data_IF_287729992456
#
_entry.id   IF_287729992456
#
_cell.length_a   1.000
_cell.length_b   1.000
_cell.length_c   1.000
_cell.angle_alpha   90.00
_cell.angle_beta   90.00
_cell.angle_gamma   90.00
#
_symmetry.space_group_name_H-M   'P 1'
#
loop_
_entity.id
_entity.type
_entity.pdbx_description
1 polymer ?
#
# COMPACT_ATOMS: atom_id res chain seq x y z
N UNK A 1 -1.62 -10.55 21.36
CA UNK A 1 -0.48 -10.17 22.30
C UNK A 1 0.85 -9.87 22.33
N UNK A 2 1.59 -8.75 22.30
CA UNK A 2 3.02 -8.26 22.55
C UNK A 2 3.11 -8.21 23.39
N UNK A 3 4.88 -8.73 23.87
CA UNK A 3 5.46 -8.47 24.88
C UNK A 3 6.60 -7.36 24.49
N UNK A 4 6.65 -6.50 25.14
CA UNK A 4 8.18 -5.68 24.99
C UNK A 4 9.51 -6.03 25.42
N UNK A 5 10.02 -6.43 25.20
CA UNK A 5 11.58 -7.26 25.72
C UNK A 5 12.77 -6.17 25.49
N UNK A 6 12.44 -5.29 24.18
CA UNK A 6 13.38 -4.32 24.43
C UNK A 6 13.44 -3.24 25.77
N UNK A 7 14.18 -3.58 26.64
CA UNK A 7 14.62 -2.82 27.70
C UNK A 7 15.58 -1.71 27.64
N UNK A 8 16.64 -2.05 26.65
CA UNK A 8 17.87 -1.09 26.37
C UNK A 8 17.84 -0.31 25.82
N UNK A 9 17.02 0.08 24.65
CA UNK A 9 16.73 0.95 24.01
C UNK A 9 15.70 2.18 24.36
N UNK A 10 15.88 3.87 24.46
CA UNK A 10 15.14 4.54 25.51
C UNK A 10 13.59 4.51 24.52
N UNK A 11 12.25 4.62 25.42
CA UNK A 11 11.17 4.53 25.18
C UNK A 11 11.01 3.31 24.11
N UNK A 12 11.14 2.35 23.94
CA UNK A 12 10.99 1.29 23.21
C UNK A 12 9.65 0.67 23.56
N UNK A 13 9.60 0.32 24.87
CA UNK A 13 8.52 0.04 25.47
C UNK A 13 7.26 0.60 25.08
N UNK A 14 7.10 2.09 25.33
CA UNK A 14 6.30 3.59 25.53
C UNK A 14 5.89 3.19 23.89
N UNK A 15 6.93 3.32 22.93
CA UNK A 15 6.61 3.07 21.60
C UNK A 15 6.10 1.97 21.45
N UNK A 16 5.97 0.73 21.34
CA UNK A 16 5.64 -0.22 21.72
C UNK A 16 3.87 -0.31 21.82
N UNK A 17 3.45 0.34 23.43
CA UNK A 17 2.52 0.52 23.63
C UNK A 17 1.53 1.61 23.29
N UNK A 18 2.02 2.65 22.29
CA UNK A 18 1.25 3.21 21.50
C UNK A 18 0.98 2.54 20.02
N UNK A 19 2.16 2.12 19.59
CA UNK A 19 1.96 1.23 18.08
C UNK A 19 0.50 -0.01 18.88
N UNK A 20 0.40 -0.62 19.92
CA UNK A 20 0.21 -1.55 20.28
C UNK A 20 -1.22 -1.02 20.49
N UNK A 21 -1.56 0.03 20.84
CA UNK A 21 -3.31 0.62 21.49
C UNK A 21 -3.75 1.62 19.89
N UNK A 22 -2.96 1.81 18.67
CA UNK A 22 -3.27 1.98 17.61
C UNK A 22 -4.16 0.76 16.52
N UNK A 23 -3.29 -0.19 16.89
CA UNK A 23 -3.89 -1.85 16.27
C UNK A 23 -4.74 -2.24 16.97
N UNK A 24 -5.43 -1.93 17.99
CA UNK A 24 -5.82 -2.46 19.37
C UNK A 24 -5.44 -4.35 19.78
N UNK A 25 -4.09 -4.11 19.85
CA UNK A 25 -3.58 -5.43 20.10
C UNK A 25 -3.17 -4.89 21.29
N UNK A 26 -3.11 -5.66 22.62
CA UNK A 26 -2.62 -5.63 24.00
C UNK A 26 -0.87 -5.62 24.27
N UNK A 27 -0.21 -4.86 24.92
CA UNK A 27 1.14 -4.80 24.99
C UNK A 27 1.30 -5.26 26.86
N UNK A 28 2.00 -5.85 26.91
CA UNK A 28 2.47 -6.90 28.22
C UNK A 28 4.09 -5.68 27.95
N UNK A 29 4.18 -5.58 29.32
CA UNK A 29 5.19 -4.87 30.15
C UNK A 29 5.84 -4.95 31.41
N UNK A 30 7.03 -5.01 31.88
CA UNK A 30 7.21 -4.88 33.20
C UNK A 30 7.96 -4.00 33.50
N UNK A 31 7.99 -3.42 34.84
CA UNK A 31 8.88 -1.67 35.13
C UNK A 31 10.59 -2.35 35.28
N UNK A 32 11.09 -1.51 34.92
CA UNK A 32 12.68 -1.53 34.86
C UNK A 32 13.27 -2.07 35.87
N UNK A 33 14.31 -2.77 35.54
CA UNK A 33 15.22 -3.41 36.28
C UNK A 33 14.78 -5.13 36.12
N UNK A 34 13.71 -5.37 35.30
CA UNK A 34 13.35 -7.09 35.25
C UNK A 34 13.87 -7.30 34.04
N UNK A 35 15.10 -8.73 33.96
CA UNK A 35 15.26 -9.48 32.54
C UNK A 35 14.88 -9.54 31.62
N UNK A 36 14.62 -9.68 29.93
CA UNK A 36 14.26 -9.71 29.19
C UNK A 36 13.25 -11.14 29.14
N UNK A 37 14.02 -12.09 29.33
CA UNK A 37 13.59 -13.34 29.25
C UNK A 37 12.51 -13.63 30.62
N UNK A 38 12.62 -12.84 31.49
CA UNK A 38 11.58 -13.02 32.53
C UNK A 38 9.90 -12.18 31.69
N UNK A 39 10.40 -11.06 31.55
CA UNK A 39 9.45 -10.44 30.75
C UNK A 39 8.63 -11.36 29.82
N UNK A 40 9.12 -12.16 28.53
CA UNK A 40 8.94 -12.60 27.77
C UNK A 40 7.89 -14.03 28.03
N UNK A 41 8.55 -14.76 29.63
CA UNK A 41 7.81 -15.80 29.75
C UNK A 41 6.71 -15.00 30.84
N UNK A 42 6.56 -14.10 31.36
CA UNK A 42 5.24 -13.50 31.97
C UNK A 42 4.70 -12.89 31.08
N UNK A 43 5.14 -12.53 30.19
CA UNK A 43 3.82 -12.38 28.74
C UNK A 43 3.36 -13.58 28.57
N UNK A 44 3.92 -14.84 28.61
CA UNK A 44 2.94 -16.08 27.86
C UNK A 44 2.32 -16.43 28.69
N UNK A 45 2.71 -16.24 29.96
CA UNK A 45 1.38 -17.04 30.98
C UNK A 45 0.08 -16.49 30.71
N UNK A 46 0.54 -14.60 31.04
CA UNK A 46 -0.63 -14.23 30.62
C UNK A 46 -1.06 -14.05 29.68
N UNK A 47 -0.69 -14.24 28.32
CA UNK A 47 -1.33 -14.31 26.91
C UNK A 47 -2.14 -15.44 27.21
N UNK A 48 -1.34 -16.57 27.84
CA UNK A 48 -2.48 -17.95 27.96
C UNK A 48 -4.02 -17.65 28.94
N UNK A 49 -3.47 -17.12 30.18
CA UNK A 49 -4.68 -16.52 31.31
C UNK A 49 -5.32 -15.45 30.02
N UNK A 50 -4.87 -14.89 29.68
CA UNK A 50 -6.06 -14.42 28.63
C UNK A 50 -6.89 -14.90 27.34
N UNK A 51 -6.49 -16.54 27.02
CA UNK A 51 -6.98 -16.99 26.20
C UNK A 51 -6.53 -15.98 24.58
N UNK A 52 -5.25 -15.55 24.18
CA UNK A 52 -4.59 -15.11 23.48
C UNK A 52 -4.32 -16.08 22.30
N UNK A 53 -4.76 -16.06 21.33
CA UNK A 53 -4.21 -17.11 19.93
C UNK A 53 -2.34 -16.81 19.55
N UNK A 54 -2.30 -15.47 19.29
CA UNK A 54 -0.53 -14.67 19.34
C UNK A 54 -0.05 -14.06 19.86
N UNK A 55 1.30 -14.78 20.59
CA UNK A 55 1.57 -13.30 21.04
C UNK A 55 3.36 -13.28 20.36
N UNK A 56 3.38 -11.94 20.36
CA UNK A 56 4.79 -11.46 19.37
C UNK A 56 5.98 -11.06 20.29
N UNK A 57 6.67 -11.19 20.53
CA UNK A 57 7.65 -11.17 21.47
C UNK A 57 8.77 -10.09 20.60
N UNK A 58 9.12 -8.84 21.19
CA UNK A 58 9.36 -7.70 20.34
C UNK A 58 10.86 -7.56 21.33
N UNK A 59 11.97 -8.17 20.64
CA UNK A 59 13.16 -7.78 21.50
C UNK A 59 14.41 -6.88 20.65
N UNK A 60 14.88 -6.49 21.43
CA UNK A 60 16.11 -5.56 21.50
C UNK A 60 16.65 -5.91 19.80
N UNK A 61 16.90 -4.75 19.26
CA UNK A 61 17.57 -5.02 18.29
C UNK A 61 19.37 -5.49 18.06
N UNK A 62 20.07 -6.16 17.45
CA UNK A 62 21.32 -6.72 17.29
C UNK A 62 22.33 -6.27 15.86
N UNK A 63 22.50 -4.99 15.80
CA UNK A 63 22.98 -4.80 14.60
C UNK A 63 24.15 -5.31 14.56
N UNK A 64 25.07 -5.36 15.55
CA UNK A 64 26.41 -6.00 15.96
C UNK A 64 26.30 -7.82 16.61
N UNK A 65 27.14 -8.52 15.92
CA UNK A 65 27.09 -9.81 16.98
C UNK A 65 27.92 -9.82 18.22
N UNK A 66 26.61 -9.16 19.41
CA UNK A 66 27.10 -8.77 20.62
C UNK A 66 27.27 -10.31 21.19
N UNK A 67 27.96 -11.19 22.51
CA UNK A 67 27.85 -12.34 22.99
C UNK A 67 27.20 -12.35 23.87
N UNK A 68 27.07 -11.26 24.66
CA UNK A 68 26.16 -10.67 26.09
C UNK A 68 24.52 -11.21 25.44
N UNK A 69 24.36 -10.34 23.98
CA UNK A 69 22.73 -10.10 23.77
C UNK A 69 22.57 -11.27 22.74
N UNK A 70 23.22 -12.23 22.59
CA UNK A 70 22.79 -13.46 21.97
C UNK A 70 22.94 -14.72 23.12
N UNK A 71 23.55 -14.59 24.17
CA UNK A 71 23.01 -15.42 25.36
C UNK A 71 21.36 -14.82 25.94
N UNK A 72 21.09 -13.68 26.01
CA UNK A 72 19.87 -13.20 26.23
C UNK A 72 19.03 -13.84 25.12
N UNK A 73 19.08 -13.70 24.38
CA UNK A 73 18.10 -14.13 23.30
C UNK A 73 18.06 -16.00 23.08
N UNK A 74 18.80 -16.41 23.31
CA UNK A 74 18.55 -18.01 23.67
C UNK A 74 18.01 -17.86 24.65
N UNK A 75 17.96 -17.33 26.01
CA UNK A 75 17.21 -17.53 27.08
C UNK A 75 15.87 -17.09 26.89
N UNK A 76 15.09 -16.12 26.17
CA UNK A 76 14.19 -16.11 25.69
C UNK A 76 13.31 -16.91 25.23
N UNK A 77 14.43 -17.51 23.90
CA UNK A 77 13.99 -18.78 23.09
C UNK A 77 13.78 -20.16 24.20
N UNK A 78 14.60 -20.59 25.12
CA UNK A 78 14.61 -21.43 26.09
C UNK A 78 13.16 -21.10 26.96
N UNK A 79 12.95 -20.12 27.26
CA UNK A 79 12.01 -19.85 28.57
C UNK A 79 10.63 -19.54 27.91
N UNK A 80 10.16 -19.23 26.29
CA UNK A 80 9.06 -18.64 25.98
C UNK A 80 8.79 -20.14 24.65
N UNK A 81 9.72 -20.87 23.91
CA UNK A 81 10.05 -22.30 23.08
C UNK A 81 8.95 -21.56 21.64
N UNK A 82 9.30 -20.76 21.28
CA UNK A 82 8.25 -19.98 20.36
C UNK A 82 8.37 -21.16 19.43
N UNK A 83 6.94 -21.30 19.13
CA UNK A 83 6.73 -21.94 17.45
C UNK A 83 7.52 -21.40 16.35
N UNK A 84 7.59 -19.79 16.03
CA UNK A 84 8.36 -19.18 14.98
C UNK A 84 9.02 -18.44 15.57
N UNK A 85 10.75 -18.32 14.93
CA UNK A 85 11.11 -17.43 15.01
C UNK A 85 11.55 -16.85 13.67
N UNK A 86 11.65 -15.66 14.10
CA UNK A 86 11.72 -14.50 12.56
C UNK A 86 13.41 -13.19 12.85
N UNK A 87 13.94 -13.69 11.74
CA UNK A 87 14.97 -12.65 11.45
C UNK A 87 14.63 -11.31 10.87
N UNK A 88 14.35 -10.26 11.39
CA UNK A 88 14.08 -9.17 10.63
C UNK A 88 15.58 -8.43 10.22
N UNK A 89 15.26 -7.74 8.94
CA UNK A 89 16.45 -7.23 8.56
C UNK A 89 16.42 -6.19 7.38
N UNK A 90 17.16 -5.53 7.47
CA UNK A 90 16.54 -3.82 6.81
C UNK A 90 17.21 -4.29 5.26
N UNK A 91 16.83 -3.94 4.64
CA UNK A 91 16.94 -4.26 2.52
C UNK A 91 18.18 -3.42 2.05
N UNK A 92 17.92 -2.16 2.86
CA UNK A 92 19.59 -1.44 2.67
C UNK A 92 20.92 -1.96 2.79
N UNK A 93 20.91 -3.04 4.05
CA UNK A 93 22.35 -3.39 4.57
C UNK A 93 22.90 -3.79 3.90
N UNK A 94 22.74 -4.45 2.38
CA UNK A 94 23.34 -5.33 1.42
C UNK A 94 24.08 -6.17 1.83
N UNK A 95 25.48 -6.38 1.91
CA UNK A 95 26.05 -8.19 2.16
C UNK A 95 26.42 -7.99 3.77
N UNK A 96 26.48 -6.98 4.46
CA UNK A 96 26.08 -7.04 5.80
C UNK A 96 25.02 -7.71 6.46
N UNK A 97 23.76 -7.71 6.18
CA UNK A 97 22.78 -8.81 6.40
C UNK A 97 23.03 -10.17 6.32
N UNK A 98 24.04 -10.10 5.27
CA UNK A 98 24.31 -11.89 4.94
C UNK A 98 24.90 -12.14 6.68
N UNK A 99 26.24 -11.56 6.86
CA UNK A 99 27.19 -12.35 7.84
C UNK A 99 26.09 -12.11 9.41
N UNK A 100 24.71 -11.06 9.46
CA UNK A 100 24.18 -10.78 10.77
C UNK A 100 23.48 -12.10 10.73
N UNK A 101 22.77 -12.08 9.56
CA UNK A 101 21.70 -13.67 9.00
C UNK A 101 22.50 -14.90 9.25
N UNK A 102 23.58 -15.19 8.84
CA UNK A 102 24.39 -16.65 9.00
C UNK A 102 24.82 -16.86 10.83
N UNK A 103 25.31 -15.71 11.72
CA UNK A 103 25.72 -15.55 12.73
C UNK A 103 24.11 -15.47 13.76
N UNK A 104 23.08 -15.18 13.53
CA UNK A 104 22.04 -15.44 14.32
C UNK A 104 21.29 -16.89 13.91
N UNK A 105 21.39 -17.16 12.50
CA UNK A 105 21.28 -18.72 12.20
C UNK A 105 21.78 -20.07 12.67
N UNK A 106 23.19 -19.19 13.32
CA UNK A 106 24.08 -20.44 14.35
C UNK A 106 23.76 -20.97 15.67
N UNK A 107 23.09 -19.57 15.75
CA UNK A 107 22.58 -19.57 17.63
C UNK A 107 21.48 -19.79 18.22
N UNK A 108 20.52 -19.56 16.91
CA UNK A 108 18.95 -19.81 17.40
C UNK A 108 18.48 -20.10 15.96
N UNK A 109 17.44 -21.03 16.26
CA UNK A 109 16.76 -21.46 15.25
C UNK A 109 15.90 -20.81 14.56
N UNK A 110 16.16 -20.40 13.24
CA UNK A 110 15.33 -19.54 12.82
C UNK A 110 14.23 -20.13 11.66
N UNK A 111 13.08 -19.80 11.72
CA UNK A 111 12.25 -20.23 10.94
C UNK A 111 11.54 -19.38 10.07
N UNK A 112 11.55 -18.14 9.80
CA UNK A 112 11.54 -17.16 8.59
C UNK A 112 12.65 -16.23 8.98
N UNK A 113 12.27 -15.67 7.97
CA UNK A 113 12.92 -13.80 7.60
C UNK A 113 12.04 -12.70 7.36
N UNK A 114 11.90 -11.62 7.74
CA UNK A 114 11.29 -10.45 7.38
C UNK A 114 12.08 -9.33 7.04
N UNK A 115 12.17 -9.00 5.44
CA UNK A 115 12.53 -7.90 5.29
C UNK A 115 12.20 -6.50 5.58
N UNK A 116 12.55 -5.64 5.72
CA UNK A 116 11.65 -4.31 5.82
C UNK A 116 12.49 -2.96 4.83
N UNK A 117 11.81 -1.81 4.55
CA UNK A 117 12.35 -0.82 3.66
C UNK A 117 12.48 -1.34 2.32
N UNK A 118 11.68 -2.79 2.09
CA UNK A 118 12.27 -2.83 0.56
C UNK A 118 11.59 -2.41 -0.25
N UNK A 119 10.44 -1.47 -0.25
CA UNK A 119 10.35 0.16 -0.67
C UNK A 119 11.73 0.98 -1.83
N UNK A 120 12.71 1.04 -0.88
CA UNK A 120 14.06 1.59 -1.44
C UNK A 120 14.56 0.88 -1.86
N UNK A 121 14.83 -0.69 -2.00
CA UNK A 121 15.57 -1.82 -2.25
C UNK A 121 15.28 -1.74 -3.63
N UNK A 122 16.05 -1.38 -4.55
CA UNK A 122 15.04 -1.60 -6.25
C UNK A 122 15.87 -2.80 -6.41
N UNK A 123 16.89 -3.71 -6.15
CA UNK A 123 17.59 -4.72 -6.66
C UNK A 123 17.41 -6.06 -5.87
N UNK A 124 16.83 -5.97 -4.70
CA UNK A 124 16.22 -6.98 -4.28
C UNK A 124 16.99 -7.91 -3.46
N UNK A 125 18.30 -7.37 -3.71
CA UNK A 125 19.95 -8.19 -3.74
C UNK A 125 19.85 -8.90 -2.21
N UNK A 126 19.51 -8.36 -1.34
CA UNK A 126 19.56 -8.87 0.58
C UNK A 126 19.18 -9.92 0.48
N UNK A 127 17.68 -10.09 -0.44
CA UNK A 127 16.58 -11.33 0.05
C UNK A 127 17.43 -12.41 -0.72
N UNK A 128 18.06 -11.95 -1.37
CA UNK A 128 18.28 -13.32 -2.42
C UNK A 128 19.92 -14.17 -1.51
N UNK A 129 20.73 -12.81 -1.39
CA UNK A 129 21.49 -13.33 -1.10
C UNK A 129 21.64 -14.12 0.91
N UNK A 130 20.70 -13.23 1.50
CA UNK A 130 20.76 -13.85 2.79
C UNK A 130 19.97 -15.63 2.69
N UNK A 131 18.55 -15.27 1.94
CA UNK A 131 18.10 -16.68 1.29
C UNK A 131 18.75 -18.00 1.03
N UNK A 132 20.23 -17.71 -0.02
CA UNK A 132 20.99 -18.15 -0.66
C UNK A 132 22.55 -18.75 0.65
N UNK A 133 22.60 -17.95 1.73
CA UNK A 133 23.50 -17.72 2.57
C UNK A 133 22.99 -18.55 3.96
N UNK A 134 22.35 -18.60 4.36
CA UNK A 134 21.30 -19.13 5.49
C UNK A 134 20.21 -20.10 5.31
N UNK A 135 19.11 -20.27 3.93
CA UNK A 135 18.64 -21.07 3.95
C UNK A 135 17.43 -21.11 4.49
N UNK A 136 17.05 -19.59 4.91
CA UNK A 136 15.93 -19.54 5.67
C UNK A 136 15.08 -18.59 5.14
N UNK A 137 13.77 -19.25 4.89
CA UNK A 137 12.97 -18.91 4.24
C UNK A 137 11.99 -17.73 4.03
N UNK A 138 11.68 -16.34 3.47
CA UNK A 138 11.32 -15.30 3.81
C UNK A 138 10.15 -15.45 3.30
N UNK A 139 9.23 -15.11 4.92
CA UNK A 139 7.86 -14.88 5.04
C UNK A 139 7.37 -13.53 4.65
N UNK A 140 7.44 -12.47 5.19
CA UNK A 140 7.06 -11.15 4.41
C UNK A 140 7.99 -9.91 4.50
N UNK A 141 7.85 -8.96 3.65
CA UNK A 141 7.89 -7.66 3.16
C UNK A 141 7.92 -7.05 3.94
N UNK A 142 8.27 -5.55 4.17
CA UNK A 142 7.62 -4.20 4.82
C UNK A 142 8.10 -3.30 3.63
N UNK A 143 7.00 -3.04 2.74
CA UNK A 143 7.02 -2.18 1.78
C UNK A 143 6.74 -0.32 2.29
N UNK A 144 6.89 -0.12 3.64
CA UNK A 144 6.44 1.35 4.32
C UNK A 144 6.69 1.17 5.68
N UNK A 145 6.61 2.39 6.33
CA UNK A 145 6.30 2.67 7.69
C UNK A 145 5.23 2.37 8.51
N UNK A 146 4.52 2.54 7.58
CA UNK A 146 2.81 2.21 8.37
C UNK A 146 2.26 0.39 8.64
N UNK A 147 1.75 0.39 9.49
CA UNK A 147 1.16 -0.61 9.49
C UNK A 147 0.41 -1.85 9.15
N UNK A 148 0.35 -0.99 7.84
CA UNK A 148 -0.56 -2.05 6.88
C UNK A 148 0.52 -1.98 4.96
N UNK A 149 1.66 -1.59 5.46
CA UNK A 149 2.99 -1.70 4.70
C UNK A 149 3.65 -3.06 4.48
N UNK A 150 2.68 -4.00 5.89
CA UNK A 150 3.70 -5.68 5.82
C UNK A 150 2.94 -6.39 4.81
N UNK A 151 3.47 -7.28 4.14
CA UNK A 151 2.66 -8.19 3.16
C UNK A 151 3.43 -9.36 3.09
N UNK A 152 2.96 -10.59 2.77
CA UNK A 152 2.99 -11.82 2.42
C UNK A 152 4.57 -11.52 1.03
N UNK A 153 5.70 -12.54 1.78
CA UNK A 153 6.63 -12.42 0.67
C UNK A 153 5.71 -13.01 -0.68
N UNK A 154 6.13 -13.05 -2.05
CA UNK A 154 6.40 -13.75 -3.26
C UNK A 154 7.47 -13.63 -3.82
N UNK A 155 8.09 -14.71 -4.14
CA UNK A 155 9.42 -15.14 -5.14
C UNK A 155 8.64 -14.44 -6.34
N UNK A 156 7.51 -14.65 -6.72
CA UNK A 156 7.45 -14.41 -8.16
C UNK A 156 7.50 -13.09 -8.43
N UNK A 157 6.77 -12.05 -7.38
CA UNK A 157 6.77 -10.54 -7.38
C UNK A 157 8.20 -10.10 -7.24
N UNK A 158 9.20 -10.68 -6.16
CA UNK A 158 10.70 -10.41 -6.13
C UNK A 158 11.40 -10.28 -7.39
N UNK A 159 11.07 -11.71 -8.28
CA UNK A 159 11.84 -11.69 -9.53
C UNK A 159 11.41 -11.33 -10.29
N UNK A 160 10.38 -10.54 -10.74
CA UNK A 160 9.73 -9.78 -11.60
C UNK A 160 9.95 -8.04 -11.39
N UNK A 161 10.48 -7.70 -10.30
CA UNK A 161 10.76 -6.71 -9.46
C UNK A 161 11.91 -6.59 -9.81
N UNK A 162 13.22 -7.58 -9.74
CA UNK A 162 14.68 -7.72 -9.66
C UNK A 162 14.70 -7.36 -11.65
N UNK A 163 13.89 -7.93 -12.49
CA UNK A 163 14.02 -7.80 -13.84
C UNK A 163 13.35 -6.74 -14.46
N UNK A 164 13.07 -5.97 -13.59
CA UNK A 164 12.49 -4.42 -14.07
C UNK A 164 10.72 -4.85 -14.54
N UNK A 165 10.34 -6.13 -14.16
CA UNK A 165 8.94 -6.24 -15.32
C UNK A 165 7.61 -5.98 -14.02
N UNK A 166 8.34 -5.91 -12.28
CA UNK A 166 7.43 -6.26 -11.59
C UNK A 166 6.54 -4.71 -11.77
N UNK A 167 6.97 -3.40 -12.11
CA UNK A 167 6.08 -2.76 -11.95
C UNK A 167 5.10 -2.73 -12.68
N UNK A 168 4.68 -3.63 -13.82
CA UNK A 168 3.52 -3.51 -14.66
C UNK A 168 2.55 -4.89 -13.82
N UNK A 169 3.06 -5.33 -13.32
CA UNK A 169 1.96 -6.54 -12.84
C UNK A 169 1.27 -5.94 -11.60
N UNK A 170 2.33 -5.31 -10.71
CA UNK A 170 1.84 -5.03 -9.42
C UNK A 170 1.02 -3.84 -9.92
N UNK A 171 0.87 -3.00 -10.55
CA UNK A 171 -0.10 -1.88 -11.48
C UNK A 171 -1.33 -2.38 -11.58
N UNK A 172 -1.09 -4.02 -12.60
CA UNK A 172 -2.21 -4.87 -12.91
C UNK A 172 -2.83 -5.35 -11.41
N UNK A 173 -2.78 -5.82 -10.65
CA UNK A 173 -2.67 -6.21 -9.14
C UNK A 173 -3.60 -4.75 -8.41
N UNK A 174 -2.95 -3.72 -8.18
CA UNK A 174 -3.26 -2.98 -7.92
C UNK A 174 -4.94 -2.16 -8.03
N UNK A 175 -4.94 -2.33 -9.91
CA UNK A 175 -5.47 -1.81 -10.82
C UNK A 175 -6.99 -3.03 -10.75
N UNK A 176 -6.47 -4.10 -9.91
CA UNK A 176 -7.30 -5.60 -10.17
C UNK A 176 -8.19 -5.63 -8.99
N UNK A 177 -7.71 -4.77 -7.58
CA UNK A 177 -7.97 -4.68 -6.16
C UNK A 177 -8.90 -3.60 -6.40
N UNK A 178 -8.35 -2.59 -6.55
CA UNK A 178 -9.00 -0.79 -7.13
C UNK A 178 -10.32 -1.18 -7.62
N UNK A 179 -10.32 -1.46 -8.92
CA UNK A 179 -11.48 -2.22 -9.58
C UNK A 179 -12.14 -3.70 -9.20
N UNK A 180 -13.17 -3.20 -8.15
CA UNK A 180 -14.17 -3.68 -8.25
C UNK A 180 -15.10 -4.68 -9.35
N UNK A 181 -14.48 -5.84 -9.33
CA UNK A 181 -15.39 -6.72 -10.48
C UNK A 181 -16.39 -6.36 -11.16
N UNK A 182 -17.42 -6.02 -9.92
CA UNK A 182 -18.54 -5.52 -10.28
C UNK A 182 -18.66 -4.19 -11.12
N UNK A 183 -17.72 -3.16 -10.82
CA UNK A 183 -17.83 -1.86 -11.40
C UNK A 183 -17.47 -1.24 -12.95
N UNK A 184 -16.00 -2.42 -13.08
CA UNK A 184 -15.44 -3.15 -14.55
C UNK A 184 -16.69 -3.44 -15.79
N UNK A 185 -17.62 -4.48 -15.07
CA UNK A 185 -18.90 -5.39 -15.33
C UNK A 185 -20.05 -4.22 -15.74
N UNK A 186 -19.96 -3.23 -14.73
CA UNK A 186 -21.06 -2.24 -15.50
C UNK A 186 -20.79 -1.44 -16.53
N UNK A 187 -19.22 -0.75 -16.52
CA UNK A 187 -18.98 0.12 -17.19
C UNK A 187 -18.88 -0.57 -18.44
N UNK A 188 -18.70 -1.75 -18.58
CA UNK A 188 -18.68 -2.64 -19.78
C UNK A 188 -20.32 -2.64 -20.64
N UNK A 189 -20.73 -3.13 -19.62
CA UNK A 189 -22.17 -3.19 -19.96
C UNK A 189 -22.96 -1.49 -20.55
N UNK A 190 -22.42 -1.02 -19.91
CA UNK A 190 -23.31 0.56 -20.40
C UNK A 190 -22.32 1.15 -21.36
N UNK A 191 -21.14 0.52 -21.92
CA UNK A 191 -19.91 0.78 -23.17
C UNK A 191 -20.68 0.01 -24.19
N UNK A 192 -21.50 -1.57 -23.87
CA UNK A 192 -21.62 -2.47 -24.88
C UNK A 192 -23.11 -1.97 -25.34
N UNK A 193 -23.89 -1.74 -24.44
CA UNK A 193 -25.37 -1.34 -24.12
C UNK A 193 -25.77 0.59 -25.15
N UNK A 194 -24.44 1.30 -25.33
CA UNK A 194 -24.98 2.66 -25.98
C UNK A 194 -25.33 3.70 -25.05
N UNK A 195 -24.98 3.30 -23.61
CA UNK A 195 -24.95 4.83 -22.76
C UNK A 195 -24.14 5.89 -22.91
N UNK A 196 -24.45 7.22 -22.90
CA UNK A 196 -23.49 8.18 -22.81
C UNK A 196 -22.91 8.15 -21.60
N UNK A 197 -21.56 8.40 -21.63
CA UNK A 197 -20.76 8.95 -20.16
C UNK A 197 -21.72 9.55 -19.68
N UNK A 198 -21.77 9.96 -18.68
CA UNK A 198 -22.33 10.61 -17.37
C UNK A 198 -21.60 10.96 -15.99
N UNK A 199 -22.33 12.04 -15.47
CA UNK A 199 -21.69 12.60 -14.00
C UNK A 199 -21.25 11.94 -12.70
N UNK A 200 -21.75 10.66 -12.78
CA UNK A 200 -21.61 9.55 -12.02
C UNK A 200 -20.52 8.88 -12.37
N UNK A 201 -20.39 8.52 -13.41
CA UNK A 201 -19.53 7.90 -14.01
C UNK A 201 -18.13 8.71 -14.11
N UNK A 202 -17.91 9.95 -14.37
CA UNK A 202 -16.77 10.81 -14.05
C UNK A 202 -16.38 10.42 -12.61
N UNK A 203 -17.41 10.55 -11.64
CA UNK A 203 -17.66 10.92 -10.04
C UNK A 203 -16.62 9.33 -9.58
N UNK A 204 -17.29 8.38 -10.38
CA UNK A 204 -16.62 7.15 -10.37
C UNK A 204 -15.36 7.17 -10.38
N UNK A 205 -15.02 7.33 -11.46
CA UNK A 205 -13.39 7.49 -11.92
C UNK A 205 -12.17 8.28 -11.17
N UNK A 206 -12.79 9.72 -10.50
CA UNK A 206 -12.24 10.15 -10.03
C UNK A 206 -12.40 9.46 -8.58
N UNK A 207 -12.54 8.66 -7.76
CA UNK A 207 -13.01 7.86 -6.69
C UNK A 207 -11.85 7.04 -7.05
N UNK A 208 -12.02 6.09 -8.03
CA UNK A 208 -10.68 5.25 -8.35
C UNK A 208 -9.21 5.77 -8.18
N UNK A 209 -9.18 6.87 -8.83
CA UNK A 209 -7.89 7.70 -8.93
C UNK A 209 -7.65 7.58 -7.62
N UNK A 210 -8.59 8.34 -6.49
CA UNK A 210 -8.12 8.27 -5.26
C UNK A 210 -7.80 7.13 -4.35
N UNK A 211 -8.32 6.21 -4.78
CA UNK A 211 -7.67 4.85 -4.67
C UNK A 211 -6.75 4.36 -4.90
N UNK A 212 -5.73 4.85 -5.73
CA UNK A 212 -4.91 4.39 -6.29
C UNK A 212 -3.58 5.42 -5.37
N UNK A 213 -3.76 6.08 -4.58
CA UNK A 213 -2.73 7.26 -3.91
C UNK A 213 -2.73 8.50 -4.92
N UNK A 214 -1.75 9.50 -4.29
CA UNK A 214 -1.36 10.42 -4.78
C UNK A 214 -1.27 10.65 -6.50
N UNK A 215 -2.04 11.95 -6.93
CA UNK A 215 -1.93 11.86 -8.46
C UNK A 215 -1.01 12.11 -9.08
N UNK A 216 0.40 12.75 -8.45
CA UNK A 216 1.79 12.23 -8.60
C UNK A 216 2.14 11.23 -8.63
N UNK A 217 1.64 10.21 -8.28
CA UNK A 217 2.58 8.54 -8.32
C UNK A 217 1.50 8.35 -9.37
N UNK A 218 0.35 8.33 -9.82
CA UNK A 218 -0.80 7.84 -11.24
C UNK A 218 0.36 8.11 -12.41
N UNK A 219 0.42 9.81 -12.06
CA UNK A 219 1.23 10.37 -13.51
C UNK A 219 2.63 9.72 -13.46
N UNK A 220 3.27 9.55 -12.31
CA UNK A 220 4.68 9.06 -13.11
C UNK A 220 4.43 7.10 -13.60
N UNK A 221 3.57 7.23 -13.22
CA UNK A 221 3.04 5.63 -13.69
C UNK A 221 2.78 5.50 -15.14
N UNK A 222 1.98 6.56 -15.88
CA UNK A 222 1.78 6.35 -17.56
C UNK A 222 2.92 6.48 -18.29
N UNK A 223 3.36 5.38 -19.45
CA UNK A 223 4.65 5.36 -20.19
C UNK A 223 4.20 6.26 -21.32
N UNK A 224 5.35 6.85 -21.68
CA UNK A 224 5.48 7.95 -22.89
C UNK A 224 5.13 9.57 -22.07
N UNK A 225 4.54 9.29 -20.91
CA UNK A 225 4.28 11.04 -20.79
C UNK A 225 5.29 11.33 -19.38
N UNK A 226 5.56 10.63 -18.89
CA UNK A 226 6.61 10.90 -17.87
C UNK A 226 8.48 11.46 -18.44
N UNK A 227 8.10 11.41 -19.97
CA UNK A 227 9.29 11.40 -20.83
C UNK A 227 9.19 13.06 -21.25
N UNK A 228 7.85 13.33 -21.23
CA UNK A 228 7.15 14.99 -21.88
C UNK A 228 7.07 16.14 -20.75
N UNK A 229 6.63 15.14 -19.22
CA UNK A 229 6.20 16.27 -18.11
C UNK A 229 7.55 16.23 -17.16
N UNK A 230 7.87 17.51 -17.05
CA UNK A 230 9.11 17.72 -15.95
C UNK A 230 8.74 17.48 -14.22
N UNK A 231 9.39 16.84 -13.49
CA UNK A 231 9.36 17.01 -11.91
C UNK A 231 8.67 18.22 -11.71
N UNK A 232 8.57 19.28 -12.11
CA UNK A 232 8.23 20.95 -11.76
C UNK A 232 7.02 21.05 -11.86
N UNK A 233 6.80 20.32 -13.16
CA UNK A 233 5.19 20.76 -13.40
C UNK A 233 4.25 19.24 -12.84
N UNK A 234 4.53 17.90 -12.62
CA UNK A 234 4.41 17.20 -11.84
C UNK A 234 3.66 17.79 -10.02
N UNK A 235 4.56 18.29 -9.69
CA UNK A 235 4.89 19.22 -8.35
C UNK A 235 3.39 20.18 -8.56
N UNK A 236 3.57 20.85 -9.73
CA UNK A 236 1.85 22.07 -10.01
C UNK A 236 0.91 21.35 -10.07
N UNK A 237 0.56 20.13 -9.94
CA UNK A 237 -0.57 19.85 -9.85
C UNK A 237 -1.16 19.31 -8.76
N UNK A 238 -2.07 20.58 -8.64
CA UNK A 238 -2.81 20.55 -7.36
C UNK A 238 -4.21 19.51 -7.25
N UNK A 239 -3.83 18.91 -6.26
CA UNK A 239 -5.08 17.76 -6.15
C UNK A 239 -6.53 18.23 -5.74
N UNK A 240 -6.15 19.81 -4.62
CA UNK A 240 -7.22 20.28 -4.72
C UNK A 240 -8.65 21.14 -5.51
N UNK A 241 -7.76 20.70 -7.30
CA UNK A 241 -8.73 21.07 -7.79
C UNK A 241 -9.38 19.30 -8.15
N UNK A 242 -9.41 18.46 -8.05
CA UNK A 242 -10.09 17.69 -8.25
C UNK A 242 -10.99 17.35 -6.93
N UNK A 243 -10.76 17.83 -5.90
CA UNK A 243 -12.08 18.01 -5.13
C UNK A 243 -12.75 19.15 -5.49
N UNK A 244 -12.40 20.33 -5.72
CA UNK A 244 -13.46 20.97 -6.53
C UNK A 244 -14.53 20.31 -7.64
N UNK A 245 -13.90 19.70 -8.27
CA UNK A 245 -14.06 19.35 -9.49
C UNK A 245 -15.59 17.79 -8.85
N UNK A 246 -15.11 17.48 -7.81
CA UNK A 246 -15.98 16.27 -7.15
C UNK A 246 -17.16 17.38 -6.38
N UNK A 247 -17.05 17.96 -5.54
CA UNK A 247 -17.46 18.95 -4.99
C UNK A 247 -19.00 19.92 -6.12
N UNK A 248 -18.20 19.97 -7.35
CA UNK A 248 -19.17 20.76 -8.37
C UNK A 248 -20.29 19.71 -8.56
N UNK A 249 -19.80 18.32 -8.95
CA UNK A 249 -20.62 17.17 -9.32
C UNK A 249 -21.17 16.63 -8.11
N UNK A 250 -20.61 17.01 -6.87
CA UNK A 250 -21.92 16.32 -5.81
C UNK A 250 -22.86 17.74 -5.17
N UNK A 251 -22.79 18.84 -5.92
CA UNK A 251 -23.73 19.64 -5.73
C UNK A 251 -24.99 19.86 -7.01
N UNK A 252 -24.98 19.00 -7.65
CA UNK A 252 -25.64 18.55 -8.85
C UNK A 252 -26.93 17.54 -7.81
N UNK A 253 -28.16 17.63 -8.52
CA UNK A 253 -29.00 16.28 -8.63
C UNK A 253 -28.72 15.50 -9.04
N UNK A 254 -29.55 14.04 -8.97
CA UNK A 254 -29.39 12.70 -9.11
C UNK A 254 -29.68 12.84 -10.78
N UNK A 255 -30.26 13.48 -11.13
CA UNK A 255 -31.20 13.74 -12.68
C UNK A 255 -30.23 14.30 -13.48
N UNK A 256 -29.95 15.85 -12.78
CA UNK A 256 -28.54 16.34 -13.35
C UNK A 256 -27.35 15.70 -13.60
N UNK A 257 -26.98 14.80 -12.92
CA UNK A 257 -26.08 14.02 -13.10
C UNK A 257 -25.70 12.62 -14.23
N UNK A 258 -27.20 12.10 -14.20
CA UNK A 258 -27.26 11.22 -15.22
C UNK A 258 -27.50 11.87 -16.50
N UNK A 259 -28.02 12.93 -16.55
CA UNK A 259 -28.44 14.00 -17.94
C UNK A 259 -28.15 15.04 -17.80
N UNK A 260 -26.23 15.57 -17.91
CA UNK A 260 -25.90 16.77 -18.19
C UNK A 260 -26.41 17.72 -19.16
N UNK A 261 -27.27 17.29 -19.85
CA UNK A 261 -27.27 17.91 -20.71
C UNK A 261 -28.69 19.06 -20.32
N UNK A 262 -29.45 18.96 -19.52
CA UNK A 262 -30.72 19.45 -18.97
C UNK A 262 -29.44 20.79 -18.07
N UNK A 263 -28.45 20.87 -18.22
CA UNK A 263 -28.12 22.14 -17.08
C UNK A 263 -27.45 23.64 -17.76
N UNK A 264 -28.96 24.14 -17.48
CA UNK A 264 -29.29 25.45 -17.92
C UNK A 264 -28.08 26.48 -17.10
N UNK A 265 -28.24 27.96 -17.84
CA UNK A 265 -27.62 28.93 -17.05
C UNK A 265 -27.97 28.94 -15.31
N UNK A 266 -29.24 28.88 -15.45
CA UNK A 266 -29.97 28.82 -13.76
C UNK A 266 -29.37 27.50 -12.80
N UNK A 267 -29.62 26.44 -13.65
CA UNK A 267 -28.82 25.34 -12.51
C UNK A 267 -27.54 25.58 -12.39
N UNK A 268 -26.34 26.38 -13.16
CA UNK A 268 -25.08 26.14 -13.05
C UNK A 268 -24.57 27.39 -11.99
N UNK A 269 -25.53 28.30 -11.43
CA UNK A 269 -25.81 29.59 -10.52
C UNK A 269 -25.37 28.68 -9.46
N UNK A 270 -27.12 27.74 -9.24
CA UNK A 270 -27.08 27.18 -8.26
C UNK A 270 -26.21 26.21 -7.55
N UNK A 271 -26.09 25.25 -8.71
CA UNK A 271 -24.18 24.50 -8.30
C UNK A 271 -23.68 25.12 -7.89
N UNK A 272 -22.80 26.26 -8.90
CA UNK A 272 -21.50 26.67 -8.22
C UNK A 272 -21.76 27.77 -6.99
N UNK A 273 -22.85 27.95 -6.35
CA UNK A 273 -23.37 28.20 -4.80
C UNK A 273 -23.14 27.08 -3.88
N UNK A 274 -23.78 26.04 -4.49
CA UNK A 274 -23.79 24.81 -3.61
C UNK A 274 -22.48 24.26 -3.46
N UNK A 275 -21.49 24.78 -4.65
CA UNK A 275 -20.35 23.52 -4.23
C UNK A 275 -19.26 24.74 -3.93
N UNK A 276 -19.40 26.13 -3.77
CA UNK A 276 -18.16 27.04 -2.98
C UNK A 276 -17.48 27.26 -4.14
N UNK A 277 -18.27 27.08 -5.79
CA UNK A 277 -16.85 27.44 -6.85
C UNK A 277 -17.48 28.47 -7.72
N UNK A 278 -17.01 29.05 -8.66
CA UNK A 278 -16.81 30.00 -10.01
C UNK A 278 -18.50 29.12 -11.32
N UNK A 279 -19.05 29.81 -11.21
CA UNK A 279 -19.81 29.43 -12.50
C UNK A 279 -18.80 29.17 -14.03
N UNK A 280 -17.76 29.31 -13.94
CA UNK A 280 -16.95 29.22 -14.85
C UNK A 280 -16.04 28.04 -14.94
N UNK A 281 -15.66 27.26 -13.54
CA UNK A 281 -15.70 26.14 -13.23
C UNK A 281 -16.71 24.89 -13.14
N UNK A 282 -17.59 25.16 -13.35
CA UNK A 282 -19.02 24.26 -13.37
C UNK A 282 -19.50 24.54 -15.43
N UNK A 283 -18.57 25.30 -16.13
CA UNK A 283 -18.69 25.42 -17.20
C UNK A 283 -17.59 24.26 -17.60
N UNK A 284 -16.48 24.56 -17.11
CA UNK A 284 -15.37 23.93 -17.63
C UNK A 284 -15.70 22.25 -17.15
N UNK A 285 -16.15 21.50 -16.54
CA UNK A 285 -16.65 20.43 -15.99
C UNK A 285 -17.25 19.84 -17.08
N UNK A 286 -18.07 21.00 -17.42
CA UNK A 286 -18.97 20.76 -18.88
C UNK A 286 -18.80 20.33 -20.18
N UNK A 287 -17.46 21.07 -20.24
CA UNK A 287 -16.74 21.34 -21.72
C UNK A 287 -15.95 19.62 -21.25
N UNK A 288 -15.40 19.40 -20.32
CA UNK A 288 -14.64 18.36 -20.61
C UNK A 288 -15.13 16.92 -20.19
N UNK A 289 -16.56 16.97 -20.03
CA UNK A 289 -17.53 15.92 -20.02
C UNK A 289 -17.72 15.79 -21.63
N UNK A 290 -18.44 17.02 -22.30
CA UNK A 290 -18.42 16.97 -23.79
C UNK A 290 -17.36 16.91 -24.83
N UNK A 291 -16.26 16.91 -24.55
CA UNK A 291 -14.92 16.47 -24.77
C UNK A 291 -14.62 14.96 -24.97
N UNK A 292 -14.82 14.48 -24.26
CA UNK A 292 -14.76 12.74 -23.09
C UNK A 292 -15.81 12.04 -24.24
N UNK A 293 -17.53 12.44 -24.11
CA UNK A 293 -18.36 12.10 -24.95
C UNK A 293 -17.58 11.94 -26.50
N UNK A 294 -17.00 13.00 -27.08
CA UNK A 294 -16.82 13.61 -28.14
C UNK A 294 -15.85 12.25 -28.50
N UNK A 295 -14.11 12.19 -27.73
CA UNK A 295 -13.36 11.39 -28.14
C UNK A 295 -13.86 9.86 -28.27
N UNK A 296 -14.83 9.63 -26.92
CA UNK A 296 -15.44 8.15 -27.45
C UNK A 296 -16.31 7.52 -28.20
N UNK A 297 -17.08 8.77 -28.87
CA UNK A 297 -17.60 8.60 -30.23
C UNK A 297 -16.52 8.35 -31.11
N UNK A 298 -15.63 9.20 -31.03
CA UNK A 298 -14.41 8.91 -32.32
C UNK A 298 -14.11 7.23 -31.92
N UNK A 299 -13.82 6.80 -30.88
CA UNK A 299 -13.01 6.02 -30.69
C UNK A 299 -14.12 4.60 -31.24
N UNK A 300 -14.70 4.80 -30.98
CA UNK A 300 -16.03 3.49 -31.21
C UNK A 300 -16.46 3.47 -32.62
N UNK A 301 -16.17 4.86 -33.41
CA UNK A 301 -16.29 4.94 -34.77
C UNK A 301 -15.00 3.86 -35.63
N UNK A 302 -14.20 4.71 -34.67
CA UNK A 302 -12.43 3.75 -35.18
C UNK A 302 -12.33 2.28 -34.72
N UNK A 303 -12.77 1.60 -33.70
CA UNK A 303 -13.54 0.07 -33.30
C UNK A 303 -13.92 -0.39 -34.25
N UNK A 304 -15.18 0.18 -34.64
CA UNK A 304 -16.34 -0.14 -35.79
C UNK A 304 -15.68 -0.72 -37.07
N UNK A 305 -14.44 0.44 -37.41
CA UNK A 305 -13.89 0.18 -38.42
C UNK A 305 -12.80 -1.01 -38.65
N UNK A 306 -12.03 -1.03 -37.24
CA UNK A 306 -11.24 -1.86 -37.05
C UNK A 306 -11.68 -3.53 -37.67
N UNK A 307 -12.75 -3.28 -36.85
CA UNK A 307 -13.47 -4.79 -36.91
C UNK A 307 -14.07 -5.32 -37.90
N UNK A 308 -14.22 -4.16 -38.88
CA UNK A 308 -14.81 -4.20 -40.00
C UNK A 308 -14.11 -5.39 -41.14
N UNK A 309 -12.63 -4.57 -40.76
CA UNK A 309 -11.18 -4.99 -41.86
C UNK A 309 -10.82 -5.89 -41.08
N UNK A 310 -10.92 -6.72 -39.99
CA UNK A 310 -10.43 -7.75 -40.20
C UNK A 310 -11.47 -9.35 -40.33
N UNK A 311 -12.69 -8.77 -41.10
CA UNK A 311 -13.47 -9.51 -41.40
C UNK A 311 -13.78 -9.54 -42.81
N UNK A 312 -12.94 -9.39 -43.51
CA UNK A 312 -12.49 -10.08 -45.11
C UNK A 312 -11.42 -10.51 -45.22
#
# INVERSE_FOLDING_TARGET
MLAACDIQRPAAVHQLEVLGESIGAPVFSLQDGTSPPLIARRALERAKFLMQDVLIVDTAGRLQIDAPLMDELQAIVREVQPTETFLVVDSTTGQEAVNVAQAFSERVQLTGSIFTKLDGDTRGGAVVSVKAATGVPVRFVGLGEKTDALEAFSAQRMAERIIGMGDVLGIIERAEEAIDKGEALALEAKLKGGGAIDFNDLLAQFRTIRKMGPIQNVLKMIPGLSAQVSEEDLNKVDERQIDRMQAVILSMTPIERANPDIINGSRRKRIAAGSGTSVEDVNMLLRQLTEMRRSLKQFKKLEKRFKKRGRR
#
